data_IF_697466063777
#
_entry.id   IF_697466063777
#
_cell.length_a   1.000
_cell.length_b   1.000
_cell.length_c   1.000
_cell.angle_alpha   90.00
_cell.angle_beta   90.00
_cell.angle_gamma   90.00
#
_symmetry.space_group_name_H-M   'P 1'
#
loop_
_entity.id
_entity.type
_entity.pdbx_description
1 polymer ?
#
# COMPACT_ATOMS: atom_id res chain seq x y z
N UNK A 1 -25.20 20.41 -18.02
CA UNK A 1 -24.14 19.53 -17.26
C UNK A 1 -23.06 19.59 -17.92
N UNK A 2 -22.04 20.19 -17.91
CA UNK A 2 -21.24 19.83 -18.34
C UNK A 2 -20.19 18.83 -17.43
N UNK A 3 -18.83 17.94 -18.09
CA UNK A 3 -18.64 17.07 -16.83
C UNK A 3 -17.36 17.35 -17.82
N UNK A 4 -16.27 17.53 -16.30
CA UNK A 4 -14.43 17.66 -16.93
C UNK A 4 -14.00 16.72 -16.22
N UNK A 5 -13.27 15.28 -17.11
CA UNK A 5 -11.86 14.88 -17.05
C UNK A 5 -11.18 15.41 -16.15
N UNK A 6 -10.68 15.76 -14.88
CA UNK A 6 -9.54 16.04 -14.65
C UNK A 6 -8.28 15.42 -13.83
N UNK A 7 -7.30 15.81 -14.11
CA UNK A 7 -6.23 14.57 -13.72
C UNK A 7 -5.25 15.02 -12.48
N UNK A 8 -5.20 14.50 -11.64
CA UNK A 8 -4.40 14.55 -10.67
C UNK A 8 -3.00 13.24 -10.75
N UNK A 9 -2.06 13.74 -10.96
CA UNK A 9 -0.71 12.57 -11.20
C UNK A 9 -1.34 11.78 -12.37
N UNK A 10 -1.11 11.06 -12.81
CA UNK A 10 -1.80 9.45 -13.27
C UNK A 10 -3.14 9.45 -13.49
N UNK A 11 -3.96 10.13 -12.32
CA UNK A 11 -5.50 9.73 -12.23
C UNK A 11 -6.30 10.48 -12.90
N UNK A 12 -7.73 9.52 -13.02
CA UNK A 12 -8.93 10.35 -13.86
C UNK A 12 -9.54 10.61 -12.51
N UNK A 13 -10.07 11.53 -12.39
CA UNK A 13 -11.40 12.07 -11.87
C UNK A 13 -12.77 12.44 -12.78
N UNK A 14 -14.02 12.48 -12.23
CA UNK A 14 -15.07 12.54 -13.31
C UNK A 14 -14.79 13.83 -12.18
N UNK A 15 -15.07 15.08 -12.33
CA UNK A 15 -15.64 16.11 -12.14
C UNK A 15 -16.95 16.42 -12.74
N UNK A 16 -18.56 16.91 -12.16
CA UNK A 16 -19.53 16.96 -12.36
C UNK A 16 -19.84 18.84 -12.38
N UNK A 17 -19.85 19.97 -13.64
CA UNK A 17 -19.63 21.21 -13.62
C UNK A 17 -20.33 22.19 -12.51
N UNK A 18 -21.64 21.25 -11.90
CA UNK A 18 -22.76 21.80 -11.07
C UNK A 18 -22.88 21.39 -9.63
N UNK A 19 -23.00 22.12 -9.12
CA UNK A 19 -23.35 21.75 -7.63
C UNK A 19 -24.37 20.31 -7.37
N UNK A 20 -24.32 19.45 -7.85
CA UNK A 20 -25.04 17.94 -7.93
C UNK A 20 -25.19 17.11 -6.43
N UNK A 21 -26.67 17.09 -6.00
CA UNK A 21 -26.12 16.48 -5.23
C UNK A 21 -25.89 14.81 -5.70
N UNK A 22 -24.68 14.08 -5.11
CA UNK A 22 -24.51 13.00 -5.31
C UNK A 22 -24.59 11.70 -4.64
N UNK A 23 -25.09 10.63 -5.49
CA UNK A 23 -25.34 9.33 -4.62
C UNK A 23 -23.57 8.21 -4.95
N UNK A 24 -23.39 7.66 -3.88
CA UNK A 24 -22.33 6.70 -3.79
C UNK A 24 -23.30 5.19 -3.73
N UNK A 25 -22.85 4.27 -4.40
CA UNK A 25 -23.32 3.07 -4.93
C UNK A 25 -23.11 2.30 -3.49
N UNK A 26 -23.20 2.16 -2.58
CA UNK A 26 -22.64 1.42 -1.70
C UNK A 26 -22.80 -0.56 -1.22
N UNK A 27 -22.11 -1.00 -1.62
CA UNK A 27 -22.34 -2.13 -1.61
C UNK A 27 -22.09 -3.19 0.08
N UNK A 28 -21.52 -2.56 0.69
CA UNK A 28 -20.70 -2.67 1.68
C UNK A 28 -19.61 -3.61 1.55
N UNK A 29 -19.37 -3.86 0.17
CA UNK A 29 -17.76 -3.97 0.10
C UNK A 29 -16.79 -3.71 -0.17
N UNK A 30 -15.31 -3.63 -0.07
CA UNK A 30 -14.16 -3.18 -0.10
C UNK A 30 -13.95 -2.08 -1.20
N UNK A 31 -14.64 -2.22 -2.25
CA UNK A 31 -14.36 -1.27 -4.12
C UNK A 31 -15.13 0.17 -3.23
N UNK A 32 -16.63 -0.46 -2.65
CA UNK A 32 -17.70 0.89 -2.73
C UNK A 32 -17.16 1.38 -1.66
N UNK A 33 -16.68 1.08 -0.75
CA UNK A 33 -16.28 1.55 0.73
C UNK A 33 -15.09 2.58 0.42
N UNK A 34 -14.26 1.88 -0.38
CA UNK A 34 -12.76 2.54 -0.85
C UNK A 34 -13.18 3.95 -1.39
N UNK A 35 -14.40 3.85 -2.61
CA UNK A 35 -14.54 4.96 -3.38
C UNK A 35 -15.80 5.99 -2.26
N UNK A 36 -16.87 5.46 -1.53
CA UNK A 36 -17.02 6.46 -0.38
C UNK A 36 -15.95 7.07 0.17
N UNK A 37 -14.90 6.59 0.78
CA UNK A 37 -14.18 7.00 1.87
C UNK A 37 -12.88 7.76 0.78
N UNK A 38 -12.83 7.83 -0.76
CA UNK A 38 -12.44 8.86 -1.23
C UNK A 38 -12.88 9.94 -1.70
N UNK A 39 -14.28 10.14 -1.99
CA UNK A 39 -15.14 10.90 -2.52
C UNK A 39 -15.21 12.14 -1.11
N UNK A 40 -15.27 11.02 0.57
CA UNK A 40 -16.07 12.11 1.67
C UNK A 40 -14.04 12.65 1.88
N UNK A 41 -13.26 12.20 1.90
CA UNK A 41 -11.73 12.58 1.53
C UNK A 41 -11.73 13.79 1.10
N UNK A 42 -12.17 13.87 -0.59
CA UNK A 42 -12.01 15.16 -1.57
C UNK A 42 -12.76 15.85 -0.80
N UNK A 43 -14.13 15.73 -0.46
CA UNK A 43 -14.61 17.09 -0.14
C UNK A 43 -14.08 17.00 1.15
N UNK A 44 -13.69 16.91 2.05
CA UNK A 44 -13.08 17.55 3.26
C UNK A 44 -11.44 18.19 2.50
N UNK A 45 -11.12 17.78 1.91
CA UNK A 45 -9.52 18.59 1.21
C UNK A 45 -10.34 19.90 0.35
N UNK A 46 -11.22 19.78 -0.26
CA UNK A 46 -11.29 20.49 -1.38
C UNK A 46 -12.08 21.50 -1.25
N UNK A 47 -12.24 22.39 0.09
CA UNK A 47 -13.25 23.66 0.09
C UNK A 47 -12.31 25.02 -1.21
N UNK A 48 -12.74 24.12 -2.31
CA UNK A 48 -12.14 25.53 -3.43
C UNK A 48 -11.78 24.83 -5.07
N UNK A 49 -11.47 23.55 -4.62
CA UNK A 49 -12.24 22.26 -6.26
C UNK A 49 -13.39 22.61 -7.04
N UNK A 50 -12.88 23.12 -7.97
CA UNK A 50 -14.44 23.54 -8.44
C UNK A 50 -15.20 22.00 -8.74
N UNK A 51 -16.13 21.75 -8.39
CA UNK A 51 -17.10 20.26 -8.70
C UNK A 51 -17.11 18.85 -8.32
N UNK A 52 -16.80 19.17 -6.56
CA UNK A 52 -17.17 18.54 -5.60
C UNK A 52 -18.41 18.53 -5.32
N UNK A 53 -18.99 17.64 -5.26
CA UNK A 53 -21.01 17.59 -4.76
C UNK A 53 -20.86 18.00 -3.16
N UNK A 54 -21.64 19.06 -2.81
CA UNK A 54 -22.25 19.30 -1.88
C UNK A 54 -22.77 18.67 -1.13
N UNK A 55 -23.47 17.59 -1.56
CA UNK A 55 -23.64 16.51 -0.52
C UNK A 55 -23.44 15.39 -1.41
N UNK A 56 -23.55 14.87 -0.24
CA UNK A 56 -23.00 13.43 -0.40
C UNK A 56 -24.10 12.37 -0.08
N UNK A 57 -24.45 11.30 -0.64
CA UNK A 57 -25.70 10.18 -0.03
C UNK A 57 -24.87 8.59 -0.28
N UNK A 58 -25.10 7.88 1.07
CA UNK A 58 -25.07 6.37 0.57
C UNK A 58 -26.06 5.84 0.03
N UNK A 59 -26.34 4.72 -0.95
CA UNK A 59 -27.19 4.28 -1.33
C UNK A 59 -26.67 2.64 -1.30
N UNK A 60 -27.56 1.68 -0.92
CA UNK A 60 -27.63 0.50 -1.17
C UNK A 60 -28.96 -0.16 -1.34
N UNK A 61 -28.47 -0.99 -2.37
CA UNK A 61 -29.51 -1.91 -2.81
C UNK A 61 -29.65 -3.64 -2.47
N UNK A 62 -30.30 -3.80 -1.15
CA UNK A 62 -30.63 -5.22 -1.35
C UNK A 62 -30.95 -6.07 -1.96
N UNK A 63 -30.58 -7.03 -2.97
CA UNK A 63 -31.38 -6.89 -3.28
C UNK A 63 -31.78 -9.07 -3.03
N UNK A 64 -31.38 -9.13 -2.16
CA UNK A 64 -32.64 -10.25 -1.38
C UNK A 64 -31.90 -12.30 -2.27
N UNK A 65 -31.18 -12.31 -2.95
CA UNK A 65 -30.51 -13.52 -3.45
C UNK A 65 -29.17 -14.02 -2.76
N UNK A 66 -29.06 -13.31 -1.68
CA UNK A 66 -27.94 -13.70 -1.12
C UNK A 66 -28.04 -13.86 0.45
N UNK A 67 -27.62 -15.36 0.93
CA UNK A 67 -27.61 -15.54 2.32
C UNK A 67 -26.84 -14.33 2.81
N UNK A 68 -26.12 -13.88 2.77
CA UNK A 68 -25.10 -12.69 3.45
C UNK A 68 -25.65 -10.90 3.27
N UNK A 69 -26.85 -10.90 2.62
CA UNK A 69 -27.59 -9.55 2.16
C UNK A 69 -27.96 -8.61 3.61
N UNK A 70 -28.33 -8.76 4.56
CA UNK A 70 -28.33 -9.09 6.12
C UNK A 70 -27.26 -7.94 6.66
N UNK A 71 -26.23 -9.01 6.53
CA UNK A 71 -24.95 -8.17 6.89
C UNK A 71 -23.82 -7.30 5.83
N UNK A 72 -24.62 -7.38 4.66
CA UNK A 72 -24.30 -6.51 3.49
C UNK A 72 -24.82 -5.04 3.83
N UNK A 73 -26.10 -5.04 4.40
CA UNK A 73 -27.21 -3.86 4.25
C UNK A 73 -26.31 -3.35 5.81
N UNK A 74 -26.46 -3.76 6.26
CA UNK A 74 -25.62 -3.48 7.99
C UNK A 74 -24.00 -2.76 7.94
N UNK A 75 -23.23 -3.30 6.92
CA UNK A 75 -22.14 -2.96 6.41
C UNK A 75 -21.85 -1.89 5.66
N UNK A 76 -23.05 -1.28 4.35
CA UNK A 76 -23.09 -0.59 3.90
C UNK A 76 -23.39 0.43 4.77
N UNK A 77 -24.30 0.66 5.42
CA UNK A 77 -25.04 1.25 6.77
C UNK A 77 -23.90 1.71 7.70
N UNK A 78 -23.40 1.02 8.30
CA UNK A 78 -22.22 1.42 9.51
C UNK A 78 -21.13 2.30 8.50
N UNK A 79 -20.42 1.72 7.27
CA UNK A 79 -19.69 2.78 6.46
C UNK A 79 -20.05 3.65 6.19
N UNK A 80 -21.20 4.06 5.80
CA UNK A 80 -21.65 5.16 5.26
C UNK A 80 -21.62 6.35 6.69
N UNK A 81 -21.92 5.98 8.06
CA UNK A 81 -22.55 6.38 9.27
C UNK A 81 -20.99 6.63 9.88
N UNK A 82 -19.91 5.94 9.90
CA UNK A 82 -18.70 6.27 9.78
C UNK A 82 -18.05 7.71 9.09
N UNK A 83 -18.55 7.85 8.31
CA UNK A 83 -17.97 9.15 7.29
C UNK A 83 -18.96 10.44 6.97
N UNK A 84 -19.68 9.85 8.17
CA UNK A 84 -21.00 10.98 8.80
C UNK A 84 -21.60 11.17 7.55
N UNK A 85 -21.93 10.29 6.40
CA UNK A 85 -22.70 10.26 5.31
C UNK A 85 -24.22 9.69 5.43
N UNK A 86 -25.15 10.08 5.40
CA UNK A 86 -26.75 9.68 5.00
C UNK A 86 -26.64 8.68 4.51
N UNK A 87 -27.65 7.53 4.85
CA UNK A 87 -27.13 5.96 4.44
C UNK A 87 -28.56 5.59 4.18
N UNK A 88 -28.98 5.31 3.02
CA UNK A 88 -30.27 4.62 2.06
C UNK A 88 -30.51 3.35 1.57
N UNK A 89 -30.90 2.63 2.53
CA UNK A 89 -30.96 0.71 2.49
C UNK A 89 -32.43 0.62 1.71
N UNK A 90 -32.63 0.42 -0.01
CA UNK A 90 -33.65 -0.25 -0.56
C UNK A 90 -33.73 -1.87 -0.48
N UNK A 91 -34.52 -2.96 -0.44
CA UNK A 91 -34.53 -4.13 -0.54
C UNK A 91 -35.71 -4.13 -2.13
N UNK A 92 -35.22 -4.92 -2.65
CA UNK A 92 -35.88 -5.51 -4.03
C UNK A 92 -37.41 -5.84 -3.55
N UNK A 93 -38.38 -5.18 -4.33
CA UNK A 93 -39.75 -6.01 -3.97
C UNK A 93 -40.21 -7.53 -4.88
N UNK A 94 -39.20 -8.29 -4.74
CA UNK A 94 -39.53 -9.45 -5.64
C UNK A 94 -41.35 -9.83 -5.52
N UNK A 95 -41.82 -9.99 -6.63
CA UNK A 95 -43.26 -10.60 -6.89
C UNK A 95 -43.96 -9.88 -6.61
N UNK A 96 -43.73 -8.33 -7.19
CA UNK A 96 -44.65 -6.72 -6.98
C UNK A 96 -44.41 -5.88 -7.99
N UNK A 97 -45.23 -6.45 -9.36
CA UNK A 97 -45.00 -5.32 -10.56
C UNK A 97 -44.40 -3.73 -10.22
N UNK A 98 -43.10 -3.58 -10.99
CA UNK A 98 -43.17 -4.32 -12.11
C UNK A 98 -41.79 -5.52 -12.14
N UNK A 99 -41.46 -5.93 -11.05
CA UNK A 99 -40.52 -6.70 -10.65
C UNK A 99 -41.20 -8.04 -10.69
N UNK A 100 -40.54 -9.22 -11.38
CA UNK A 100 -40.88 -10.58 -11.54
C UNK A 100 -40.67 -11.01 -10.24
N UNK A 101 -41.11 -12.44 -10.06
CA UNK A 101 -41.11 -13.46 -9.19
C UNK A 101 -39.36 -13.45 -9.13
N UNK A 102 -38.87 -13.59 -7.90
CA UNK A 102 -37.44 -13.74 -6.46
C UNK A 102 -36.85 -14.80 -7.80
N UNK A 103 -36.00 -14.54 -8.60
CA UNK A 103 -35.54 -15.79 -9.36
C UNK A 103 -34.63 -16.60 -8.47
N UNK A 104 -35.05 -17.78 -8.61
CA UNK A 104 -34.20 -19.37 -8.73
C UNK A 104 -33.05 -19.34 -9.76
N UNK A 105 -31.82 -20.43 -8.84
CA UNK A 105 -30.65 -20.55 -9.65
C UNK A 105 -30.72 -21.00 -10.99
N UNK A 106 -30.91 -20.17 -11.61
CA UNK A 106 -31.51 -20.53 -13.18
C UNK A 106 -30.88 -19.48 -14.10
N UNK A 107 -30.19 -19.41 -15.05
CA UNK A 107 -30.26 -18.29 -15.78
C UNK A 107 -30.89 -17.54 -16.64
N UNK A 108 -31.52 -16.68 -16.17
CA UNK A 108 -31.15 -15.09 -16.61
C UNK A 108 -30.93 -14.74 -15.28
N UNK A 109 -30.70 -15.22 -13.58
CA UNK A 109 -30.41 -14.67 -12.90
C UNK A 109 -29.83 -13.04 -12.59
N UNK A 110 -28.70 -12.99 -13.65
CA UNK A 110 -27.80 -11.70 -13.46
C UNK A 110 -28.39 -10.58 -14.05
N UNK A 111 -28.94 -10.67 -15.15
CA UNK A 111 -29.92 -9.81 -16.01
C UNK A 111 -30.82 -8.81 -15.41
N UNK A 112 -31.94 -9.71 -14.67
CA UNK A 112 -33.09 -9.40 -13.96
C UNK A 112 -32.63 -8.92 -12.43
N UNK A 113 -31.78 -9.00 -11.94
CA UNK A 113 -31.08 -8.74 -10.68
C UNK A 113 -30.40 -6.69 -11.31
N UNK A 114 -30.09 -7.30 -12.35
CA UNK A 114 -29.17 -5.60 -12.86
C UNK A 114 -30.64 -5.26 -13.03
N UNK A 115 -31.51 -4.97 -13.82
CA UNK A 115 -32.75 -4.28 -13.70
C UNK A 115 -32.92 -3.93 -13.00
N UNK A 116 -33.15 -4.87 -11.67
CA UNK A 116 -34.16 -4.63 -10.86
C UNK A 116 -33.40 -3.38 -9.82
N UNK A 117 -32.18 -4.08 -9.60
CA UNK A 117 -31.28 -2.81 -8.99
C UNK A 117 -31.08 -1.72 -9.92
N UNK A 118 -31.06 -1.31 -11.50
CA UNK A 118 -31.06 0.34 -11.28
C UNK A 118 -32.47 0.86 -11.47
N UNK A 119 -33.55 0.10 -11.42
CA UNK A 119 -35.02 0.56 -11.39
C UNK A 119 -34.67 1.31 -9.89
N UNK A 120 -34.60 0.35 -8.66
CA UNK A 120 -34.66 0.44 -7.25
C UNK A 120 -33.35 2.30 -7.40
N UNK A 121 -32.42 1.78 -7.89
CA UNK A 121 -31.35 2.81 -7.80
C UNK A 121 -31.96 4.45 -8.04
N UNK A 122 -32.71 4.01 -9.15
CA UNK A 122 -33.58 5.20 -9.87
C UNK A 122 -34.63 5.62 -9.12
N UNK A 123 -35.41 5.25 -8.36
CA UNK A 123 -36.36 5.53 -7.08
C UNK A 123 -35.46 5.94 -5.89
N UNK A 124 -34.55 5.87 -5.70
CA UNK A 124 -33.88 6.53 -4.32
C UNK A 124 -33.00 7.77 -4.87
N UNK A 125 -32.65 7.45 -6.03
CA UNK A 125 -31.92 9.36 -6.52
C UNK A 125 -33.22 10.12 -6.44
N UNK A 126 -34.75 9.74 -6.93
CA UNK A 126 -35.45 10.35 -7.47
C UNK A 126 -35.97 10.45 -5.38
N UNK A 127 -36.08 10.05 -4.44
CA UNK A 127 -36.59 10.32 -3.20
C UNK A 127 -35.58 10.70 -2.41
N UNK A 128 -34.46 11.20 -3.05
CA UNK A 128 -32.78 11.69 -2.52
C UNK A 128 -32.86 13.20 -3.15
N UNK A 129 -33.59 12.90 -3.96
CA UNK A 129 -33.38 15.00 -5.11
C UNK A 129 -31.67 14.71 -5.67
N UNK A 130 -31.11 13.29 -5.44
CA UNK A 130 -29.37 13.31 -6.47
C UNK A 130 -29.83 12.94 -7.92
N UNK A 131 -28.77 13.47 -8.86
CA UNK A 131 -28.71 13.43 -9.98
C UNK A 131 -27.61 12.53 -10.91
N UNK A 132 -26.87 12.00 -9.35
CA UNK A 132 -25.93 11.33 -9.99
C UNK A 132 -25.70 10.00 -8.89
N UNK A 133 -25.36 8.89 -9.77
CA UNK A 133 -24.41 8.10 -8.74
C UNK A 133 -23.35 7.48 -9.49
N UNK A 134 -22.55 6.84 -8.20
CA UNK A 134 -21.10 6.76 -8.07
C UNK A 134 -21.01 5.09 -8.34
N UNK A 135 -20.40 4.54 -9.52
CA UNK A 135 -19.80 3.32 -8.61
C UNK A 135 -18.47 3.01 -8.67
N UNK A 136 -18.37 1.87 -8.09
CA UNK A 136 -17.17 1.76 -7.83
C UNK A 136 -16.45 0.43 -8.96
N UNK A 137 -16.42 0.24 -9.79
CA UNK A 137 -16.18 -0.18 -11.31
C UNK A 137 -15.04 0.19 -11.80
N UNK A 138 -13.84 -0.78 -11.55
CA UNK A 138 -12.53 -0.32 -11.39
C UNK A 138 -12.24 -0.96 -12.94
N UNK A 139 -10.52 -1.33 -13.08
CA UNK A 139 -10.01 -1.16 -14.71
C UNK A 139 -10.33 -2.98 -15.04
N UNK A 140 -10.36 -4.02 -13.77
CA UNK A 140 -10.45 -4.92 -13.98
C UNK A 140 -11.74 -5.47 -14.52
N UNK A 141 -12.77 -4.83 -13.81
CA UNK A 141 -14.54 -5.44 -14.05
C UNK A 141 -14.54 -4.34 -15.60
N UNK A 142 -13.64 -3.47 -16.11
CA UNK A 142 -13.91 -3.03 -17.68
C UNK A 142 -12.99 -4.52 -18.54
N UNK A 143 -12.18 -5.25 -18.23
CA UNK A 143 -11.64 -6.29 -18.31
C UNK A 143 -12.63 -7.68 -19.02
N UNK A 144 -13.10 -7.89 -17.83
CA UNK A 144 -14.06 -8.59 -17.75
C UNK A 144 -15.28 -8.58 -18.39
N UNK A 145 -15.99 -7.03 -18.50
CA UNK A 145 -16.98 -6.74 -19.17
C UNK A 145 -17.00 -7.29 -20.31
N UNK A 146 -15.30 -6.54 -21.09
CA UNK A 146 -15.23 -6.75 -22.54
C UNK A 146 -15.13 -8.32 -23.01
N UNK A 147 -14.52 -9.23 -22.10
CA UNK A 147 -14.04 -10.63 -22.20
C UNK A 147 -15.71 -11.50 -22.06
N UNK A 148 -16.64 -10.88 -21.42
CA UNK A 148 -17.86 -11.03 -21.50
C UNK A 148 -18.79 -11.02 -22.62
N UNK A 149 -18.49 -9.59 -23.01
CA UNK A 149 -19.21 -9.27 -24.81
C UNK A 149 -18.84 -9.69 -25.58
N UNK A 150 -17.34 -10.08 -25.82
CA UNK A 150 -16.62 -10.80 -26.89
C UNK A 150 -17.37 -11.94 -27.16
N UNK A 151 -17.12 -12.70 -25.51
CA UNK A 151 -17.97 -13.87 -25.64
C UNK A 151 -19.33 -14.24 -26.36
N UNK A 152 -20.32 -13.22 -26.17
CA UNK A 152 -21.50 -12.88 -26.77
C UNK A 152 -21.38 -12.54 -27.99
N UNK A 153 -20.46 -13.09 -28.56
CA UNK A 153 -20.31 -12.24 -30.40
C UNK A 153 -20.31 -10.86 -30.53
N UNK A 154 -20.23 -10.02 -29.65
CA UNK A 154 -20.34 -8.28 -30.08
C UNK A 154 -19.06 -8.17 -31.15
N UNK A 155 -18.77 -7.49 -31.66
CA UNK A 155 -18.12 -6.28 -32.61
C UNK A 155 -17.25 -5.77 -31.79
N UNK A 156 -16.00 -5.12 -32.24
CA UNK A 156 -14.86 -4.36 -31.39
C UNK A 156 -15.59 -3.60 -31.06
N UNK A 157 -16.54 -2.24 -31.44
CA UNK A 157 -17.58 -1.53 -31.17
C UNK A 157 -18.55 -2.16 -29.65
N UNK A 158 -18.77 -3.33 -29.71
CA UNK A 158 -19.59 -3.56 -28.61
C UNK A 158 -18.52 -4.23 -27.37
N UNK A 159 -17.12 -4.57 -28.23
CA UNK A 159 -16.56 -4.74 -26.86
C UNK A 159 -15.72 -3.79 -26.19
N UNK A 160 -15.87 -2.30 -26.26
CA UNK A 160 -15.77 -1.27 -25.38
C UNK A 160 -16.61 -1.39 -23.87
N UNK A 161 -15.77 -1.77 -23.41
CA UNK A 161 -16.44 -2.38 -22.28
C UNK A 161 -17.53 -1.26 -21.49
N UNK A 162 -17.16 -0.72 -20.49
CA UNK A 162 -18.18 0.42 -19.84
C UNK A 162 -17.92 1.74 -19.93
N UNK A 163 -18.51 2.63 -20.07
CA UNK A 163 -18.47 4.13 -20.58
C UNK A 163 -17.90 4.84 -18.62
N UNK A 164 -17.23 5.68 -18.39
CA UNK A 164 -16.87 6.39 -17.13
C UNK A 164 -17.98 7.05 -16.92
N UNK A 165 -18.94 7.85 -18.15
CA UNK A 165 -19.94 8.47 -18.01
C UNK A 165 -20.98 8.00 -18.63
N UNK A 166 -22.29 8.07 -18.36
CA UNK A 166 -23.42 7.29 -19.21
C UNK A 166 -24.82 8.09 -18.58
N UNK A 167 -25.48 8.58 -19.05
CA UNK A 167 -27.06 8.30 -18.68
C UNK A 167 -27.78 6.81 -18.14
N UNK A 168 -28.64 7.18 -17.30
CA UNK A 168 -29.24 6.16 -16.95
C UNK A 168 -30.37 5.88 -17.81
N UNK A 169 -31.04 6.89 -18.44
CA UNK A 169 -32.31 6.12 -19.64
C UNK A 169 -32.12 5.67 -20.95
N UNK A 170 -30.82 5.30 -21.21
CA UNK A 170 -30.01 4.81 -21.98
C UNK A 170 -30.50 3.39 -22.90
N UNK A 171 -31.51 2.49 -22.14
CA UNK A 171 -31.36 1.27 -21.95
C UNK A 171 -32.92 1.09 -23.32
N UNK A 172 -33.15 -0.22 -23.66
CA UNK A 172 -34.51 -0.56 -23.76
C UNK A 172 -35.70 -0.61 -22.89
N UNK A 173 -36.26 0.02 -24.38
CA UNK A 173 -38.02 0.82 -23.82
C UNK A 173 -39.02 -0.34 -23.65
N UNK A 174 -38.29 -1.51 -23.74
CA UNK A 174 -39.34 -2.84 -24.10
C UNK A 174 -39.45 -3.38 -22.15
N UNK A 175 -38.46 -3.30 -21.69
CA UNK A 175 -38.40 -3.69 -20.29
C UNK A 175 -38.80 -2.91 -19.33
N UNK A 176 -40.09 -3.42 -18.44
CA UNK A 176 -41.14 -2.69 -17.59
C UNK A 176 -40.20 -2.24 -16.79
N UNK A 177 -39.15 -2.86 -15.94
CA UNK A 177 -38.16 -2.37 -14.89
C UNK A 177 -36.85 -1.39 -15.43
N UNK A 178 -36.79 -1.46 -16.88
CA UNK A 178 -36.05 0.18 -17.44
C UNK A 178 -36.90 1.11 -17.45
N UNK A 179 -36.11 2.43 -17.03
CA UNK A 179 -36.49 3.67 -17.17
C UNK A 179 -36.13 4.39 -18.61
N UNK A 180 -36.67 3.98 -19.71
CA UNK A 180 -36.64 5.10 -20.91
C UNK A 180 -37.61 6.70 -20.46
N UNK A 181 -36.86 7.25 -21.56
CA UNK A 181 -37.43 8.85 -21.33
C UNK A 181 -36.65 9.77 -20.40
N UNK A 182 -37.50 10.88 -20.40
CA UNK A 182 -37.01 11.96 -20.08
C UNK A 182 -36.20 11.87 -18.18
N UNK A 183 -37.01 11.09 -17.83
CA UNK A 183 -36.54 10.68 -16.14
C UNK A 183 -35.49 9.92 -16.20
N UNK A 184 -34.79 9.23 -16.79
CA UNK A 184 -33.76 8.34 -16.40
C UNK A 184 -32.88 9.03 -17.30
N UNK A 185 -33.23 9.96 -18.32
CA UNK A 185 -31.98 10.84 -18.79
C UNK A 185 -31.61 12.06 -18.05
N UNK A 186 -32.37 12.32 -17.61
CA UNK A 186 -31.86 13.31 -16.20
C UNK A 186 -31.18 13.18 -15.02
N UNK A 187 -30.34 12.02 -15.26
CA UNK A 187 -30.08 10.82 -13.99
C UNK A 187 -28.47 10.71 -14.62
N UNK A 188 -27.34 10.75 -14.07
CA UNK A 188 -26.43 10.15 -14.43
C UNK A 188 -25.59 8.87 -13.54
N UNK A 189 -24.85 7.82 -13.95
CA UNK A 189 -23.82 6.87 -13.48
C UNK A 189 -22.49 7.59 -14.32
N UNK A 190 -21.97 7.52 -12.99
CA UNK A 190 -20.22 7.85 -13.30
C UNK A 190 -19.75 6.82 -12.66
N UNK A 191 -18.14 6.58 -12.73
CA UNK A 191 -17.57 5.35 -12.44
C UNK A 191 -16.03 6.05 -12.58
N UNK A 192 -15.47 6.72 -11.66
CA UNK A 192 -14.60 7.57 -11.10
C UNK A 192 -13.39 6.51 -10.89
N UNK A 193 -13.16 5.46 -10.82
CA UNK A 193 -12.69 4.16 -10.68
C UNK A 193 -12.18 3.48 -11.71
N UNK A 194 -12.66 3.67 -13.17
CA UNK A 194 -12.77 2.90 -13.82
C UNK A 194 -11.35 2.71 -14.65
N UNK A 195 -10.27 3.67 -14.21
CA UNK A 195 -9.05 3.47 -15.10
C UNK A 195 -7.70 3.03 -13.88
N UNK A 196 -8.45 2.30 -12.78
CA UNK A 196 -7.54 2.60 -11.74
C UNK A 196 -7.98 0.31 -11.50
N UNK A 197 -6.91 0.27 -11.23
CA UNK A 197 -6.37 -1.21 -11.00
C UNK A 197 -6.55 -1.28 -9.85
N UNK A 198 -7.83 -2.59 -9.15
CA UNK A 198 -8.13 -3.57 -8.04
C UNK A 198 -6.61 -2.94 -6.67
N UNK A 199 -5.26 -3.80 -7.29
CA UNK A 199 -4.30 -3.45 -6.91
C UNK A 199 -3.80 -2.02 -6.23
N UNK A 200 -3.87 -0.93 -7.17
CA UNK A 200 -3.71 0.37 -7.09
C UNK A 200 -4.75 0.86 -5.70
N UNK A 201 -6.24 0.37 -6.25
CA UNK A 201 -7.22 1.09 -4.73
C UNK A 201 -6.45 0.46 -3.11
N UNK A 202 -6.38 -0.68 -3.54
CA UNK A 202 -5.11 -1.72 -2.40
C UNK A 202 -4.80 -0.59 -1.07
N UNK A 203 -3.42 -0.35 -2.68
CA UNK A 203 -2.45 0.54 -2.25
C UNK A 203 -2.57 1.79 -1.36
N UNK A 204 -3.51 2.45 -2.52
CA UNK A 204 -4.00 3.65 -1.52
C UNK A 204 -3.82 3.64 -0.09
N UNK A 205 -4.99 2.80 0.20
CA UNK A 205 -5.48 2.63 1.73
C UNK A 205 -4.52 1.68 2.04
N UNK A 206 -3.86 0.85 2.21
CA UNK A 206 -2.31 0.35 2.57
C UNK A 206 -1.29 1.47 2.91
N UNK A 207 -1.72 2.38 2.12
CA UNK A 207 -0.11 3.82 1.92
C UNK A 207 -0.57 4.65 3.61
N UNK A 208 -2.10 5.12 3.42
CA UNK A 208 -2.98 5.34 4.58
C UNK A 208 -2.78 4.71 5.95
N UNK A 209 -3.07 3.69 5.64
CA UNK A 209 -2.83 2.80 6.99
C UNK A 209 -1.61 2.57 7.96
N UNK A 210 -0.04 3.00 6.50
CA UNK A 210 1.12 2.59 7.15
C UNK A 210 1.52 4.17 7.74
N UNK A 211 0.66 5.18 7.28
CA UNK A 211 1.11 6.37 7.73
C UNK A 211 0.25 6.54 9.18
N UNK A 212 -0.34 6.06 9.77
CA UNK A 212 -0.77 5.92 10.82
C UNK A 212 -0.08 4.64 12.01
N UNK A 213 0.41 3.84 11.43
CA UNK A 213 0.78 2.52 11.71
C UNK A 213 2.87 2.79 12.18
N UNK A 214 3.43 3.67 11.29
CA UNK A 214 4.72 3.57 11.16
C UNK A 214 5.40 4.59 12.57
N UNK A 215 6.27 4.48 13.17
CA UNK A 215 6.66 5.38 14.22
C UNK A 215 8.56 5.58 13.39
N UNK A 216 8.56 6.33 14.45
CA UNK A 216 10.26 7.01 13.81
C UNK A 216 11.21 5.38 13.89
N UNK A 217 12.12 5.55 13.57
CA UNK A 217 13.02 4.00 13.76
C UNK A 217 14.37 3.78 12.85
N UNK A 218 15.41 3.50 13.47
CA UNK A 218 16.53 3.09 12.67
C UNK A 218 16.71 2.78 11.26
N UNK A 219 17.31 3.36 10.19
CA UNK A 219 17.67 3.03 9.22
C UNK A 219 17.56 1.56 8.37
N UNK A 220 16.76 1.43 7.52
CA UNK A 220 16.28 -0.04 7.16
C UNK A 220 15.42 -0.85 8.18
N UNK A 221 14.49 0.03 9.36
CA UNK A 221 14.17 -0.68 9.94
C UNK A 221 12.58 -0.01 10.05
N UNK A 222 11.48 -1.22 10.52
CA UNK A 222 10.02 -0.21 10.48
C UNK A 222 9.94 -0.31 11.90
N UNK A 223 9.44 0.57 12.63
CA UNK A 223 9.02 0.52 13.63
C UNK A 223 6.99 0.27 13.69
N UNK A 224 6.17 -0.49 14.03
CA UNK A 224 5.30 -0.70 13.79
C UNK A 224 4.02 -0.14 15.39
N UNK A 225 3.53 0.42 15.67
CA UNK A 225 2.99 1.08 16.95
C UNK A 225 1.66 -0.15 16.58
N UNK A 226 1.61 -0.82 17.28
CA UNK A 226 0.55 -2.18 17.97
C UNK A 226 -0.91 -1.57 18.00
N UNK A 227 -1.33 -0.68 18.57
CA UNK A 227 -2.51 -0.02 18.90
C UNK A 227 -2.91 0.25 17.57
N UNK A 228 -2.34 1.29 16.73
CA UNK A 228 -2.70 1.21 15.21
C UNK A 228 -2.64 0.46 14.21
N UNK A 229 -1.70 -0.36 14.56
CA UNK A 229 -1.90 -1.97 13.81
C UNK A 229 -3.25 -2.35 13.64
N UNK A 230 -3.57 -2.78 14.89
CA UNK A 230 -4.83 -3.72 15.44
C UNK A 230 -6.10 -2.89 14.75
N UNK A 231 -6.25 -1.94 14.36
CA UNK A 231 -7.32 -0.86 13.97
C UNK A 231 -7.51 -1.39 12.21
N UNK A 232 -6.17 -1.75 12.00
CA UNK A 232 -6.74 -2.55 10.13
C UNK A 232 -7.20 -3.90 10.42
N UNK A 233 -8.65 -3.92 10.01
CA UNK A 233 -9.91 -5.29 10.51
C UNK A 233 -9.35 -5.95 8.71
N UNK A 234 -9.13 -5.48 7.43
CA UNK A 234 -9.10 -5.92 6.41
C UNK A 234 -8.21 -6.95 6.18
N UNK A 235 -8.41 -7.81 5.50
CA UNK A 235 -7.16 -8.93 5.66
C UNK A 235 -6.21 -8.68 4.12
N UNK A 236 -7.03 -8.17 3.26
CA UNK A 236 -6.58 -7.83 1.99
C UNK A 236 -5.38 -6.67 2.57
N UNK A 237 -6.19 -5.92 3.33
CA UNK A 237 -5.15 -4.60 3.60
C UNK A 237 -4.05 -5.22 4.61
N UNK A 238 -4.05 -5.88 5.45
CA UNK A 238 -3.07 -6.49 6.13
C UNK A 238 -2.30 -7.11 5.75
N UNK A 239 -2.48 -7.97 4.17
CA UNK A 239 -1.10 -8.67 3.60
C UNK A 239 -0.65 -6.93 2.75
N UNK A 240 -1.11 -6.84 2.03
CA UNK A 240 -0.83 -5.36 1.47
C UNK A 240 0.38 -4.59 2.21
N UNK A 241 -0.24 -4.25 3.74
CA UNK A 241 1.18 -3.85 4.89
C UNK A 241 2.38 -4.91 4.81
N UNK A 242 1.94 -6.00 5.19
CA UNK A 242 2.95 -6.90 5.35
C UNK A 242 4.24 -6.88 3.76
N UNK A 243 2.96 -7.00 2.67
CA UNK A 243 4.13 -7.31 1.52
C UNK A 243 5.12 -5.55 1.61
N UNK A 244 4.00 -4.94 1.59
CA UNK A 244 4.73 -3.15 1.41
C UNK A 244 6.20 -3.26 2.25
N UNK A 245 6.43 -3.69 3.68
CA UNK A 245 6.89 -3.88 4.44
C UNK A 245 8.22 -4.47 4.24
N UNK A 246 8.07 -5.51 3.52
CA UNK A 246 8.84 -6.88 3.10
C UNK A 246 9.98 -6.43 1.82
N UNK A 247 8.91 -5.54 0.92
CA UNK A 247 9.71 -4.64 0.09
C UNK A 247 10.30 -3.71 0.41
N UNK A 248 10.66 -3.24 1.34
CA UNK A 248 11.75 -2.25 1.86
C UNK A 248 12.39 -2.32 2.49
N UNK A 249 12.54 -3.70 3.34
CA UNK A 249 13.02 -3.96 4.58
C UNK A 249 14.01 -5.42 4.04
N UNK A 250 13.71 -5.69 2.68
CA UNK A 250 14.05 -6.95 2.21
C UNK A 250 15.43 -6.77 1.89
N UNK A 251 16.45 -7.88 2.16
CA UNK A 251 17.86 -7.50 1.66
C UNK A 251 18.24 -8.22 0.01
N UNK A 252 16.69 -8.48 -0.44
CA UNK A 252 16.75 -9.02 -2.08
C UNK A 252 16.82 -7.98 -2.92
N UNK A 253 16.68 -7.73 -4.36
CA UNK A 253 16.34 -6.94 -5.66
C UNK A 253 15.49 -6.18 -5.13
N UNK A 254 15.31 -4.83 -5.34
CA UNK A 254 14.10 -4.30 -5.54
C UNK A 254 13.55 -4.56 -6.12
N UNK A 255 11.86 -4.99 -6.62
CA UNK A 255 10.82 -5.43 -7.79
C UNK A 255 10.72 -6.76 -7.62
N UNK A 256 11.73 -7.57 -7.17
CA UNK A 256 11.37 -9.55 -7.21
C UNK A 256 10.55 -9.53 -6.46
N UNK A 257 10.25 -10.93 -6.88
CA UNK A 257 9.20 -11.65 -5.96
C UNK A 257 10.31 -12.15 -4.90
N UNK A 258 11.31 -12.26 -4.70
CA UNK A 258 11.96 -12.36 -3.54
C UNK A 258 12.02 -11.48 -2.45
N UNK A 259 12.07 -9.98 -2.61
CA UNK A 259 11.54 -9.10 -1.86
C UNK A 259 10.30 -9.28 -1.54
N UNK A 260 9.33 -9.85 -1.49
CA UNK A 260 8.26 -9.96 -1.48
C UNK A 260 7.62 -11.32 -0.85
N UNK A 261 8.87 -11.82 -0.17
CA UNK A 261 8.13 -13.20 0.37
C UNK A 261 8.11 -14.62 -0.60
N UNK A 262 8.67 -14.42 -1.85
CA UNK A 262 8.19 -15.07 -3.01
C UNK A 262 7.09 -14.58 -3.60
N UNK A 263 6.43 -13.93 -3.36
CA UNK A 263 4.75 -14.08 -3.84
C UNK A 263 3.90 -15.22 -3.07
N UNK A 264 4.49 -15.74 -2.13
CA UNK A 264 3.69 -16.82 -1.93
C UNK A 264 2.95 -16.29 -0.80
N UNK A 265 1.58 -16.60 -1.16
CA UNK A 265 0.48 -16.19 -0.15
C UNK A 265 0.53 -16.50 1.28
N UNK A 266 0.51 -17.69 1.46
CA UNK A 266 0.64 -18.62 2.83
C UNK A 266 1.13 -17.90 3.38
N UNK A 267 2.46 -17.56 2.59
CA UNK A 267 3.38 -17.23 3.77
C UNK A 267 2.97 -15.68 3.94
N UNK A 268 3.28 -14.82 3.62
CA UNK A 268 2.18 -13.76 3.70
C UNK A 268 1.11 -13.71 5.18
N UNK A 269 0.01 -14.42 4.51
CA UNK A 269 -1.30 -15.46 5.63
C UNK A 269 -0.58 -15.21 6.92
N UNK A 270 0.34 -16.23 7.15
CA UNK A 270 1.50 -16.55 8.20
C UNK A 270 1.58 -15.30 8.89
N UNK A 271 2.55 -14.26 8.12
CA UNK A 271 3.51 -13.54 8.77
C UNK A 271 1.97 -12.31 9.44
N UNK A 272 1.03 -12.62 8.37
CA UNK A 272 -0.33 -11.53 9.15
C UNK A 272 -1.06 -12.34 10.67
N UNK A 273 -0.91 -13.98 10.58
CA UNK A 273 -0.98 -14.21 11.90
C UNK A 273 -0.46 -13.94 13.13
N UNK A 274 0.67 -13.67 13.06
CA UNK A 274 1.61 -13.35 13.46
C UNK A 274 1.89 -11.67 14.34
N UNK A 275 1.10 -10.93 13.45
CA UNK A 275 1.33 -9.26 13.54
C UNK A 275 -0.13 -9.15 13.81
N UNK A 276 -1.42 -9.63 13.57
CA UNK A 276 -2.75 -9.65 14.50
C UNK A 276 -2.73 -11.33 14.96
N UNK A 277 -1.99 -11.45 16.13
CA UNK A 277 -2.74 -12.96 16.65
C UNK A 277 -3.78 -12.49 17.92
N UNK A 278 -4.64 -13.78 17.31
CA UNK A 278 -6.12 -13.76 18.21
C UNK A 278 -5.69 -14.04 20.07
N UNK A 279 -3.97 -15.04 19.88
CA UNK A 279 -3.47 -15.10 21.47
C UNK A 279 -2.17 -14.38 21.96
N UNK A 280 -2.77 -13.35 22.89
CA UNK A 280 -1.32 -12.46 22.90
C UNK A 280 -0.34 -13.40 23.74
N UNK A 281 -0.35 -14.86 23.85
CA UNK A 281 1.30 -15.28 24.27
C UNK A 281 1.69 -15.74 22.83
N UNK A 282 1.57 -15.36 21.50
CA UNK A 282 2.44 -15.49 20.54
C UNK A 282 3.04 -14.01 20.20
N UNK A 283 2.79 -13.10 21.01
CA UNK A 283 3.57 -11.67 21.07
C UNK A 283 5.29 -12.03 21.20
N UNK A 284 5.54 -12.91 22.05
CA UNK A 284 6.10 -12.91 22.96
C UNK A 284 7.44 -13.67 21.64
N UNK A 285 7.21 -14.40 20.53
CA UNK A 285 8.62 -14.59 19.72
C UNK A 285 8.82 -14.18 18.51
N UNK A 286 10.19 -13.89 18.68
CA UNK A 286 10.87 -13.16 16.58
C UNK A 286 10.72 -14.18 16.23
N UNK A 287 10.02 -13.83 14.62
CA UNK A 287 10.14 -14.41 13.61
C UNK A 287 10.72 -14.29 11.94
N UNK A 288 10.96 -14.83 11.59
CA UNK A 288 11.51 -14.13 9.67
C UNK A 288 10.76 -15.10 8.75
N UNK A 289 10.25 -16.21 9.03
CA UNK A 289 9.51 -16.99 8.00
C UNK A 289 10.31 -16.95 6.43
N UNK A 290 11.09 -16.74 6.05
CA UNK A 290 11.76 -17.37 5.17
C UNK A 290 12.27 -15.73 4.02
N UNK A 291 11.53 -14.85 4.49
CA UNK A 291 11.07 -13.66 4.36
C UNK A 291 12.62 -12.72 3.85
N UNK A 292 13.48 -13.18 4.53
CA UNK A 292 14.53 -12.52 5.26
C UNK A 292 14.70 -11.05 5.58
N UNK A 293 13.22 -10.84 6.64
CA UNK A 293 12.98 -9.80 7.07
C UNK A 293 12.56 -10.45 8.34
N UNK A 294 13.39 -10.02 9.91
CA UNK A 294 13.15 -10.45 10.90
C UNK A 294 12.31 -9.56 11.77
N UNK A 295 11.36 -9.82 12.59
CA UNK A 295 10.04 -9.28 12.93
C UNK A 295 10.25 -9.65 14.68
N UNK A 296 10.47 -8.42 15.74
CA UNK A 296 10.76 -8.39 16.80
C UNK A 296 9.65 -8.01 17.32
N UNK A 297 9.28 -8.67 18.11
CA UNK A 297 8.69 -8.05 19.48
C UNK A 297 9.16 -6.92 20.33
N UNK A 298 8.34 -5.46 20.42
CA UNK A 298 8.89 -4.61 21.20
C UNK A 298 7.73 -4.03 22.25
N UNK A 299 8.17 -3.08 22.89
CA UNK A 299 7.17 -2.18 23.77
C UNK A 299 7.70 -0.85 23.43
N UNK A 300 6.39 0.14 23.34
CA UNK A 300 7.03 1.54 23.22
C UNK A 300 5.93 2.00 24.80
N UNK A 301 6.91 3.03 25.22
CA UNK A 301 6.30 3.19 26.68
C UNK A 301 6.21 4.69 26.44
N UNK A 302 5.26 5.62 27.65
CA UNK A 302 4.61 6.84 26.96
C UNK A 302 5.38 7.98 26.69
N UNK A 303 6.43 7.98 27.49
CA UNK A 303 7.52 8.65 26.91
C UNK A 303 8.63 8.92 25.88
N UNK A 304 8.16 7.23 24.73
CA UNK A 304 8.55 7.06 23.90
C UNK A 304 9.91 6.44 23.70
N UNK A 305 10.31 5.83 24.66
CA UNK A 305 11.20 4.99 24.32
C UNK A 305 10.72 3.61 24.25
N UNK A 306 11.53 3.01 23.21
CA UNK A 306 11.11 1.70 22.40
C UNK A 306 12.23 0.84 23.18
N UNK A 307 11.36 -0.73 23.40
CA UNK A 307 12.58 -1.74 24.15
C UNK A 307 12.02 -2.70 23.79
N UNK A 308 13.64 -3.50 23.36
CA UNK A 308 12.94 -4.81 22.62
C UNK A 308 12.82 -6.21 23.93
N UNK A 309 11.47 -6.14 24.67
CA UNK A 309 11.08 -6.92 25.22
C UNK A 309 9.51 -7.18 25.34
N UNK A 310 8.91 -8.04 26.28
CA UNK A 310 7.36 -8.00 26.28
C UNK A 310 6.84 -6.68 26.86
N UNK A 311 5.89 -6.05 26.46
CA UNK A 311 5.57 -4.61 27.22
C UNK A 311 5.56 -5.26 28.64
N UNK A 312 5.54 -4.42 29.35
CA UNK A 312 4.67 -3.92 31.31
C UNK A 312 3.37 -3.50 30.72
N UNK A 313 2.93 -3.21 32.28
CA UNK A 313 1.75 -2.65 32.44
C UNK A 313 1.81 -0.88 31.84
N UNK A 314 0.54 -0.42 31.05
CA UNK A 314 1.05 0.49 30.47
C UNK A 314 1.85 0.89 29.22
N UNK A 315 3.05 -0.18 28.49
CA UNK A 315 3.46 -0.26 27.13
C UNK A 315 2.47 -0.25 26.01
N UNK A 316 2.61 0.11 25.02
CA UNK A 316 1.81 0.21 23.56
C UNK A 316 3.10 -1.55 22.84
N UNK A 317 2.16 -2.54 23.02
CA UNK A 317 2.83 -3.97 22.36
C UNK A 317 3.16 -3.43 20.95
N UNK A 318 4.22 -3.04 20.30
CA UNK A 318 5.03 -2.95 19.05
C UNK A 318 6.09 -3.70 18.21
N UNK A 319 5.97 -3.78 16.86
CA UNK A 319 6.19 -4.75 16.17
C UNK A 319 7.72 -4.21 15.47
N UNK A 320 9.14 -4.57 15.29
CA UNK A 320 9.92 -3.69 14.81
C UNK A 320 10.31 -4.85 13.30
N UNK A 321 10.21 -4.17 11.94
CA UNK A 321 10.49 -5.07 11.10
C UNK A 321 11.90 -5.11 10.72
N UNK A 322 13.22 -5.60 10.86
CA UNK A 322 14.03 -5.71 10.17
C UNK A 322 14.92 -6.57 9.22
N UNK A 323 15.93 -6.31 8.99
CA UNK A 323 16.33 -7.52 8.05
C UNK A 323 17.04 -8.80 9.02
N UNK A 324 17.02 -9.91 8.20
CA UNK A 324 17.22 -11.38 8.95
C UNK A 324 18.55 -11.55 9.31
N UNK A 325 19.54 -11.90 10.39
CA UNK A 325 21.19 -11.60 10.68
C UNK A 325 21.17 -12.91 9.46
N UNK A 326 22.63 -12.40 8.62
CA UNK A 326 23.25 -12.73 7.67
C UNK A 326 23.36 -14.24 8.35
N UNK A 327 23.06 -15.66 7.36
CA UNK A 327 22.66 -16.85 8.11
C UNK A 327 24.50 -17.14 7.92
N UNK A 328 24.55 -18.28 9.49
CA UNK A 328 25.66 -18.45 9.48
C UNK A 328 25.58 -20.19 8.39
N UNK A 329 25.97 -19.33 7.45
CA UNK A 329 25.66 -21.02 6.59
C UNK A 329 27.40 -21.51 6.50
N UNK A 330 27.38 -22.64 7.22
CA UNK A 330 28.45 -23.48 7.34
C UNK A 330 29.28 -23.51 5.95
N UNK A 331 29.13 -23.14 4.80
CA UNK A 331 29.61 -23.17 4.30
C UNK A 331 30.36 -22.18 3.57
N UNK A 332 30.33 -20.94 4.53
CA UNK A 332 31.14 -19.95 4.63
C UNK A 332 32.61 -20.31 5.90
N UNK A 333 32.31 -21.40 6.36
CA UNK A 333 33.37 -21.76 7.03
C UNK A 333 34.29 -22.80 6.17
N UNK A 334 33.71 -23.15 5.51
CA UNK A 334 34.72 -24.18 4.80
C UNK A 334 35.35 -23.47 3.24
N UNK A 335 34.50 -22.83 2.64
CA UNK A 335 35.35 -21.37 1.76
C UNK A 335 36.00 -20.68 2.63
N UNK A 336 37.42 -19.91 2.33
CA UNK A 336 37.53 -18.72 2.77
C UNK A 336 37.10 -17.48 1.96
N UNK A 337 35.93 -17.50 1.73
CA UNK A 337 34.58 -16.55 1.39
C UNK A 337 34.48 -15.49 2.13
N UNK A 338 34.92 -14.53 1.66
CA UNK A 338 34.57 -13.01 2.86
C UNK A 338 32.88 -12.98 2.66
N UNK A 339 32.50 -12.22 3.98
CA UNK A 339 31.17 -12.60 4.84
C UNK A 339 30.31 -11.45 3.51
N UNK A 340 29.08 -11.81 3.53
CA UNK A 340 28.56 -11.34 2.58
C UNK A 340 27.99 -10.24 1.93
N UNK A 341 28.17 -9.02 3.11
CA UNK A 341 28.28 -7.76 3.95
C UNK A 341 29.80 -6.74 4.18
N UNK A 342 30.53 -7.65 3.66
CA UNK A 342 31.40 -7.06 3.67
C UNK A 342 31.85 -6.99 2.31
N UNK A 343 32.65 -5.83 2.07
CA UNK A 343 33.08 -5.80 0.86
C UNK A 343 34.58 -4.77 0.42
N UNK A 344 36.09 -5.20 -0.29
CA UNK A 344 36.96 -4.15 -0.43
C UNK A 344 36.79 -2.97 -1.46
N UNK A 345 36.45 -1.91 -1.00
CA UNK A 345 36.60 -0.59 -2.09
C UNK A 345 37.93 -0.48 -3.00
N UNK A 346 38.85 -1.00 -2.36
CA UNK A 346 40.46 -0.55 -2.51
C UNK A 346 40.80 -0.27 -3.81
N UNK A 347 40.62 -1.18 -4.87
CA UNK A 347 40.46 -1.98 -6.11
C UNK A 347 39.68 -0.61 -6.83
N UNK A 348 38.21 -0.58 -6.46
CA UNK A 348 37.42 0.12 -7.78
C UNK A 348 37.93 1.93 -7.28
N UNK A 349 38.20 2.49 -5.94
CA UNK A 349 38.92 3.66 -5.72
C UNK A 349 40.01 4.17 -6.29
N UNK A 350 41.01 2.79 -6.39
CA UNK A 350 42.21 3.21 -7.45
C UNK A 350 41.66 3.23 -8.80
N UNK A 351 41.16 2.43 -9.35
CA UNK A 351 40.69 2.22 -10.96
C UNK A 351 39.62 3.85 -11.05
N UNK A 352 39.05 4.00 -10.23
CA UNK A 352 37.89 5.61 -11.00
C UNK A 352 38.75 6.58 -10.82
N UNK A 353 40.14 6.71 -9.85
CA UNK A 353 41.10 7.93 -9.86
C UNK A 353 41.30 8.28 -11.85
N UNK A 354 41.68 7.12 -12.35
CA UNK A 354 42.08 7.57 -13.49
C UNK A 354 41.21 7.81 -14.53
N UNK A 355 39.71 7.87 -14.45
CA UNK A 355 38.65 8.51 -14.71
C UNK A 355 38.04 9.58 -14.54
N UNK A 356 38.51 10.10 -13.76
CA UNK A 356 38.25 11.21 -12.76
C UNK A 356 36.82 11.33 -12.15
N UNK A 357 35.92 10.01 -12.24
CA UNK A 357 34.23 10.10 -11.87
C UNK A 357 34.21 9.45 -10.15
N UNK A 358 33.14 9.49 -9.68
CA UNK A 358 32.64 9.41 -8.57
C UNK A 358 32.29 7.78 -8.20
N UNK A 359 32.30 7.20 -7.03
CA UNK A 359 32.22 5.53 -7.23
C UNK A 359 30.81 4.79 -6.30
N UNK A 360 30.09 4.27 -6.77
CA UNK A 360 28.95 4.13 -6.43
C UNK A 360 28.76 2.37 -5.94
N UNK A 361 28.85 2.06 -4.80
CA UNK A 361 28.38 0.50 -4.44
C UNK A 361 26.77 0.79 -3.83
N UNK A 362 26.00 -0.25 -4.40
CA UNK A 362 24.71 -1.23 -4.29
C UNK A 362 25.56 -2.06 -2.43
N UNK A 363 24.78 -1.68 -0.96
CA UNK A 363 25.23 -2.63 0.09
C UNK A 363 23.87 -3.19 0.12
N UNK A 364 23.83 -4.46 0.09
CA UNK A 364 22.38 -5.64 0.65
C UNK A 364 21.53 -5.02 0.28
N UNK A 365 21.59 -4.87 -1.30
CA UNK A 365 20.30 -4.30 -1.85
C UNK A 365 19.60 -2.79 -1.37
N UNK A 366 20.34 -2.29 0.06
CA UNK A 366 19.18 -1.91 0.55
C UNK A 366 19.84 0.19 0.51
N UNK A 367 20.99 0.13 0.57
CA UNK A 367 21.77 1.27 0.65
C UNK A 367 22.90 1.62 -0.70
N UNK A 368 22.68 2.96 -0.94
CA UNK A 368 23.60 3.40 -1.85
C UNK A 368 24.83 4.20 -0.91
N UNK A 369 25.98 3.56 -1.12
CA UNK A 369 27.25 4.10 -0.78
C UNK A 369 28.04 4.49 -2.34
N UNK A 370 28.17 6.27 -1.63
CA UNK A 370 28.88 6.86 -2.98
C UNK A 370 30.07 7.60 -2.14
N UNK A 371 31.25 7.51 -2.90
CA UNK A 371 32.43 7.51 -2.88
C UNK A 371 32.72 8.86 -3.93
N UNK A 372 33.03 10.33 -3.52
CA UNK A 372 33.86 11.06 -4.28
C UNK A 372 35.09 10.94 -3.98
N UNK A 373 35.54 10.08 -5.37
CA UNK A 373 36.69 10.08 -4.90
C UNK A 373 38.00 11.36 -5.15
N UNK A 374 37.75 12.68 -5.78
CA UNK A 374 38.34 13.44 -5.94
C UNK A 374 38.59 14.32 -4.72
N UNK A 375 37.73 13.78 -3.72
CA UNK A 375 37.93 14.80 -2.31
C UNK A 375 38.53 13.37 -1.53
N UNK A 376 38.63 12.49 -1.33
CA UNK A 376 39.85 11.58 -0.76
C UNK A 376 40.79 12.30 -0.41
N UNK A 377 41.48 12.35 0.94
CA UNK A 377 42.67 12.80 1.48
C UNK A 377 43.88 11.83 0.96
N UNK A 378 44.97 12.75 0.68
CA UNK A 378 46.30 12.30 -0.27
C UNK A 378 46.59 11.57 0.57
N UNK A 379 46.60 11.30 2.09
CA UNK A 379 47.60 10.22 2.73
C UNK A 379 46.52 8.84 2.64
N UNK A 380 45.40 8.86 2.60
CA UNK A 380 44.76 7.94 2.35
C UNK A 380 44.69 7.34 1.24
N UNK A 381 44.70 7.88 -0.04
CA UNK A 381 45.41 7.40 -1.32
C UNK A 381 46.84 6.87 -1.30
N UNK A 382 47.70 7.28 -0.31
CA UNK A 382 48.99 7.22 -0.70
C UNK A 382 49.32 5.44 0.51
N UNK A 383 48.73 5.39 1.77
CA UNK A 383 48.05 4.34 2.30
C UNK A 383 47.71 3.22 1.41
N UNK A 384 47.20 3.21 0.62
CA UNK A 384 46.18 2.38 0.17
C UNK A 384 46.90 1.85 -1.38
N UNK A 385 48.57 2.35 -2.00
CA UNK A 385 49.23 2.15 -2.84
C UNK A 385 50.46 1.30 -2.23
N UNK A 386 50.88 1.58 -0.77
CA UNK A 386 52.27 1.42 0.42
C UNK A 386 51.65 0.00 0.53
N UNK A 387 53.09 -0.66 0.08
CA UNK A 387 52.91 -2.16 0.52
C UNK A 387 53.07 -2.48 1.69
N UNK A 388 53.86 -1.84 2.43
CA UNK A 388 54.07 -1.68 3.84
C UNK A 388 52.70 -1.65 4.65
N UNK A 389 52.37 -0.33 4.61
CA UNK A 389 51.01 -0.07 4.91
C UNK A 389 49.82 -1.09 4.68
N UNK A 390 49.45 -1.44 3.22
CA UNK A 390 48.93 -2.35 2.69
C UNK A 390 47.38 -1.59 3.15
N UNK A 391 47.20 -0.15 3.11
CA UNK A 391 45.91 0.50 3.62
C UNK A 391 45.09 -0.33 2.89
N UNK A 392 43.60 -0.29 3.06
CA UNK A 392 42.18 -0.88 2.65
C UNK A 392 41.09 -0.05 3.20
N UNK A 393 40.45 0.51 2.01
CA UNK A 393 38.90 0.66 2.68
C UNK A 393 37.70 -0.03 2.29
N UNK A 394 37.32 -0.60 3.08
CA UNK A 394 36.17 -1.49 3.63
C UNK A 394 35.27 -1.42 3.93
N UNK A 395 33.94 -2.02 3.16
CA UNK A 395 32.83 -1.97 4.08
C UNK A 395 32.44 -2.91 5.05
N UNK A 396 32.40 -2.45 5.73
CA UNK A 396 31.79 -3.31 7.22
C UNK A 396 30.58 -3.21 7.57
N UNK A 397 29.57 -4.00 8.61
CA UNK A 397 28.51 -3.51 9.07
C UNK A 397 28.84 -3.75 10.90
N UNK A 398 27.59 -3.38 11.38
CA UNK A 398 27.15 -3.17 12.34
C UNK A 398 26.56 -4.26 12.91
N UNK A 399 26.97 -4.86 14.10
CA UNK A 399 26.22 -5.79 14.33
C UNK A 399 24.66 -5.99 14.89
N UNK A 400 24.10 -4.98 15.15
CA UNK A 400 22.36 -4.74 15.54
C UNK A 400 21.56 -4.78 14.76
N UNK A 401 22.21 -3.79 13.52
CA UNK A 401 20.67 -3.74 12.59
C UNK A 401 21.63 -4.00 10.74
N UNK A 402 23.01 -4.43 10.81
CA UNK A 402 23.40 -4.55 9.60
C UNK A 402 23.62 -3.71 8.92
N UNK A 403 23.26 -2.25 9.20
CA UNK A 403 24.02 -0.51 8.43
C UNK A 403 25.73 -1.06 7.84
N UNK A 404 25.72 -0.25 7.06
CA UNK A 404 26.93 -0.23 6.16
C UNK A 404 27.98 0.79 7.08
N UNK A 405 29.18 0.54 7.08
CA UNK A 405 30.28 0.89 7.95
C UNK A 405 31.05 1.29 6.81
N UNK A 406 32.00 2.24 6.36
CA UNK A 406 33.19 2.40 5.96
C UNK A 406 34.21 2.32 6.99
N UNK A 407 35.01 1.55 6.80
CA UNK A 407 36.43 1.70 7.79
C UNK A 407 37.45 1.79 6.78
N UNK A 408 38.63 1.97 7.32
CA UNK A 408 40.72 2.31 6.58
C UNK A 408 40.44 1.81 7.95
N UNK A 409 41.39 0.47 6.96
CA UNK A 409 42.43 -0.75 7.63
C UNK A 409 43.14 -0.13 7.05
N UNK A 410 44.74 -0.27 8.29
CA UNK A 410 46.13 -0.10 7.66
C UNK A 410 47.13 -1.45 8.75
N UNK A 411 47.94 -1.76 8.29
CA UNK A 411 48.96 -2.46 9.41
C UNK A 411 49.70 -1.40 10.29
N UNK A 412 50.03 -2.43 11.98
CA UNK A 412 49.60 -1.39 12.83
C UNK A 412 49.25 -0.20 13.09
N UNK A 413 48.10 -0.05 12.61
CA UNK A 413 47.30 1.23 13.05
C UNK A 413 45.86 0.48 13.70
N UNK A 414 45.01 0.72 14.44
CA UNK A 414 43.37 0.84 14.74
C UNK A 414 42.45 1.08 13.31
N UNK A 415 41.80 0.45 13.03
CA UNK A 415 40.56 0.59 12.31
C UNK A 415 39.82 1.96 12.64
N UNK A 416 40.16 2.80 11.22
CA UNK A 416 39.55 4.50 11.81
C UNK A 416 38.02 4.32 10.57
N UNK A 417 37.06 4.62 11.62
CA UNK A 417 35.74 4.74 10.36
C UNK A 417 35.30 6.02 9.80
N UNK A 418 35.36 5.89 8.70
CA UNK A 418 35.08 7.24 7.64
C UNK A 418 33.86 7.32 7.62
N UNK A 419 32.65 6.25 7.56
CA UNK A 419 31.48 6.39 7.88
C UNK A 419 30.38 5.88 8.38
N UNK A 420 29.39 6.19 9.32
CA UNK A 420 28.29 5.06 10.21
C UNK A 420 27.39 5.89 10.85
N UNK A 421 26.43 5.12 10.93
CA UNK A 421 25.28 5.65 11.31
C UNK A 421 25.59 5.46 13.41
N UNK A 422 25.55 6.39 13.58
CA UNK A 422 25.67 6.30 15.31
C UNK A 422 24.50 6.22 15.95
N UNK A 423 24.19 4.84 16.39
CA UNK A 423 22.76 4.18 17.08
C UNK A 423 23.01 3.60 18.92
N UNK A 424 22.74 3.74 19.87
CA UNK A 424 21.96 2.99 21.32
C UNK A 424 21.23 1.49 20.54
N UNK A 425 21.95 0.83 21.02
CA UNK A 425 21.28 -0.80 20.85
C UNK A 425 19.98 -0.61 21.73
N UNK A 426 19.03 -1.02 21.39
CA UNK A 426 17.44 -1.31 21.49
C UNK A 426 16.92 -0.62 22.33
N UNK A 427 17.61 0.69 22.78
CA UNK A 427 17.11 2.30 23.11
C UNK A 427 17.17 2.82 22.83
N UNK A 428 15.91 3.52 22.11
CA UNK A 428 15.63 5.08 21.54
C UNK A 428 14.70 5.32 21.62
N UNK A 429 14.69 7.05 21.45
CA UNK A 429 13.11 7.57 21.27
C UNK A 429 12.63 7.71 20.09
N UNK A 430 11.68 7.73 20.04
CA UNK A 430 10.69 8.07 18.66
C UNK A 430 10.77 9.32 17.64
N UNK A 431 11.40 10.49 18.90
CA UNK A 431 11.08 11.63 18.98
C UNK A 431 12.67 12.17 18.13
N UNK A 432 13.87 11.47 18.71
CA UNK A 432 15.59 11.63 18.96
C UNK A 432 15.33 12.46 17.42
N UNK A 433 15.98 13.59 16.97
CA UNK A 433 16.11 14.61 15.62
C UNK A 433 16.98 13.82 14.97
N UNK A 434 16.72 13.63 13.56
CA UNK A 434 17.31 12.48 12.46
C UNK A 434 18.11 12.30 12.64
N UNK A 435 19.12 10.34 13.06
CA UNK A 435 19.76 10.25 13.08
C UNK A 435 20.48 10.40 12.14
N UNK A 436 21.81 10.48 12.53
CA UNK A 436 22.53 11.64 12.00
C UNK A 436 23.67 10.43 11.57
N UNK A 437 24.24 10.56 9.93
CA UNK A 437 25.15 9.97 9.41
C UNK A 437 26.32 10.63 9.87
N UNK A 438 27.55 10.09 10.63
CA UNK A 438 28.58 10.31 10.74
C UNK A 438 29.51 10.03 9.36
N UNK A 439 29.95 10.81 8.91
CA UNK A 439 30.64 10.56 7.58
C UNK A 439 31.32 11.68 7.40
N UNK A 440 32.86 11.04 6.78
CA UNK A 440 33.79 12.48 6.30
C UNK A 440 33.29 13.05 4.87
N UNK A 441 33.51 14.21 4.46
CA UNK A 441 32.73 14.80 3.65
C UNK A 441 32.69 13.93 1.76
N UNK A 442 33.66 13.26 1.79
CA UNK A 442 33.85 12.52 0.56
C UNK A 442 33.38 11.22 0.66
N UNK A 443 32.32 10.94 1.59
CA UNK A 443 31.36 9.64 1.70
C UNK A 443 29.76 9.82 1.70
N UNK A 444 28.90 9.48 1.33
CA UNK A 444 27.83 9.39 1.40
C UNK A 444 27.19 7.96 1.81
N UNK A 445 26.46 7.94 2.53
CA UNK A 445 25.76 6.65 2.74
C UNK A 445 24.06 6.87 2.76
N UNK A 446 22.76 6.80 2.08
CA UNK A 446 21.99 6.79 1.82
C UNK A 446 20.87 5.69 1.61
N UNK A 447 20.17 5.45 2.55
CA UNK A 447 18.74 4.52 2.30
C UNK A 447 18.15 4.76 1.33
N UNK A 448 17.96 3.62 0.16
CA UNK A 448 17.54 3.81 -1.22
C UNK A 448 15.73 3.35 -1.29
N UNK A 449 15.36 2.44 -0.43
CA UNK A 449 14.33 1.66 -0.04
C UNK A 449 12.73 2.87 0.14
N UNK A 450 11.96 2.99 -0.48
CA UNK A 450 10.86 3.76 -0.33
C UNK A 450 9.79 2.86 0.40
N UNK A 451 9.19 3.43 0.92
CA UNK A 451 7.66 2.99 1.76
C UNK A 451 6.55 3.34 1.09
N UNK A 452 6.40 4.64 -0.02
CA UNK A 452 5.81 5.17 -0.66
C UNK A 452 5.13 4.05 -1.82
N UNK A 453 3.68 4.51 -2.51
CA UNK A 453 3.13 4.07 -3.20
C UNK A 453 4.31 3.80 -4.57
N UNK A 454 4.29 3.00 -5.26
CA UNK A 454 5.01 3.58 -7.07
C UNK A 454 4.27 3.28 -7.73
#
# INVERSE_FOLDING_TARGET
MAWTIGYVGNYVYIVLTEDVHQAVANSGGPDSVCLLSLIVSLIKKGQGTTGLPSELVSIHIDHDLQPANAQMAERAHRTALACNIPSHVSKIPWSTPPFPDRPTDAAPLEEIARDARQNRILHKLLYTQTRCIAYAHHADDQVETSIMRLAKGSGMRGAAGMRPVRRMGMGDSTNEMSFTGALGMNHWVIRPLLGISKDLMRDVTVSESLKHCVRSSPPSTILLAGDELAKITDPEVRMGVVRRILRTISPRPWGSQAAEGYGNRTRIENIVAFLWPENQAIYRKRFGLGSRVLWVPVSIREDGIVKARPPLHNEIPSWVAQREPPMKDGRYRTAQKAHPLMNDLTSAILKCRSEKGGYQQLYDCRFLIHLDIPKIPGYILASLRDPELKGRVVVEFDSTWYLPKVVWQRNGYEPEVLASYQFDKWEWRICSEQMELQSVPWISISFIRSMEAL
#
